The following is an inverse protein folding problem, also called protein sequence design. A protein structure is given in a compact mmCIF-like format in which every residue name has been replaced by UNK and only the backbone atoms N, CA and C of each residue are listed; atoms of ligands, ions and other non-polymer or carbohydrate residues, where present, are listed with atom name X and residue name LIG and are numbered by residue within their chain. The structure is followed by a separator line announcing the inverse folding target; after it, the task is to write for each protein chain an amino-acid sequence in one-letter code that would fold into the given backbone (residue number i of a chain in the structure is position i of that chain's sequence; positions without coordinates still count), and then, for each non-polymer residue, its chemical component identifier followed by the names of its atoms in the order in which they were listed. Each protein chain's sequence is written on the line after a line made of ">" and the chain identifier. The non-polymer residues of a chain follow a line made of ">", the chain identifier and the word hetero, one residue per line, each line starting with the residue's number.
data_IF_455539827959
#
_entry.id   IF_455539827959
#
_cell.length_a   1.000
_cell.length_b   1.000
_cell.length_c   1.000
_cell.angle_alpha   90.00
_cell.angle_beta   90.00
_cell.angle_gamma   90.00
#
_symmetry.space_group_name_H-M   'P 1'
#
loop_
_entity.id
_entity.type
_entity.pdbx_description
1 polymer ?
#
# COMPACT_ATOMS: atom_id res chain seq x y z
N UNK A 1 27.83 2.20 -4.25
CA UNK A 1 27.70 3.28 -3.54
C UNK A 1 26.98 3.23 -1.75
N UNK A 2 27.71 3.70 -0.51
CA UNK A 2 27.73 2.95 0.88
C UNK A 2 26.09 3.94 1.39
N UNK A 3 25.15 3.45 2.10
CA UNK A 3 25.59 2.77 3.41
C UNK A 3 24.24 1.60 3.87
N UNK A 4 24.44 0.31 4.76
CA UNK A 4 24.86 -0.09 6.13
C UNK A 4 23.17 0.24 6.57
N UNK A 5 22.71 -1.06 6.92
CA UNK A 5 21.93 -1.31 8.26
C UNK A 5 21.91 -2.44 8.90
N UNK A 6 22.34 -3.00 10.28
CA UNK A 6 22.64 -3.43 11.17
C UNK A 6 21.34 -4.51 11.51
N UNK A 7 21.50 -5.63 11.60
CA UNK A 7 20.79 -6.76 11.92
C UNK A 7 20.06 -7.11 13.59
N UNK A 8 19.17 -7.59 13.45
CA UNK A 8 18.50 -8.88 14.70
C UNK A 8 18.51 -7.84 16.02
N UNK A 9 17.12 -8.33 16.53
CA UNK A 9 17.06 -9.10 17.82
C UNK A 9 15.62 -9.84 18.25
N UNK A 10 15.19 -10.26 18.50
CA UNK A 10 14.11 -11.67 18.61
C UNK A 10 13.90 -11.14 19.91
N UNK A 11 12.81 -10.26 20.31
CA UNK A 11 11.46 -11.00 21.51
C UNK A 11 10.28 -10.15 21.47
N UNK A 12 9.34 -10.57 21.03
CA UNK A 12 7.55 -9.86 21.16
C UNK A 12 7.40 -8.16 20.73
N UNK A 13 8.15 -7.84 19.91
CA UNK A 13 8.11 -6.60 19.18
C UNK A 13 9.36 -6.24 18.03
N UNK A 14 9.46 -6.77 16.83
CA UNK A 14 10.60 -7.01 16.55
C UNK A 14 10.48 -5.73 15.36
N UNK A 15 10.90 -5.05 15.22
CA UNK A 15 11.21 -3.83 14.07
C UNK A 15 12.51 -4.53 12.89
N UNK A 16 11.87 -5.39 11.77
CA UNK A 16 12.63 -5.89 10.91
C UNK A 16 12.74 -4.87 9.38
N UNK A 17 13.65 -4.16 9.48
CA UNK A 17 14.55 -3.40 8.52
C UNK A 17 15.09 -3.91 7.40
N UNK A 18 14.40 -3.70 6.27
CA UNK A 18 15.05 -4.61 4.93
C UNK A 18 15.35 -4.06 4.34
N UNK A 19 16.95 -3.62 3.64
CA UNK A 19 16.64 -3.34 2.52
C UNK A 19 16.80 -3.68 1.15
N UNK A 20 16.00 -3.77 0.53
CA UNK A 20 15.88 -4.38 -1.22
C UNK A 20 16.44 -4.08 -2.41
N UNK A 21 17.44 -4.71 -2.75
CA UNK A 21 18.27 -4.84 -3.93
C UNK A 21 17.20 -4.62 -5.35
N UNK A 22 18.11 -3.92 -6.74
CA UNK A 22 16.94 -3.71 -7.44
C UNK A 22 16.92 -5.15 -8.21
N UNK A 23 15.55 -6.01 -8.66
CA UNK A 23 15.17 -7.01 -8.92
C UNK A 23 14.86 -7.87 -7.70
N UNK A 24 14.37 -7.87 -6.32
CA UNK A 24 14.37 -8.64 -5.72
C UNK A 24 12.50 -9.23 -5.54
N UNK A 25 12.06 -10.12 -5.46
CA UNK A 25 11.09 -10.45 -4.23
C UNK A 25 11.35 -10.51 -3.19
N UNK A 26 11.35 -9.63 -2.32
CA UNK A 26 11.40 -10.01 -0.99
C UNK A 26 10.19 -10.70 -0.03
N UNK A 27 9.68 -12.16 -0.26
CA UNK A 27 9.06 -12.53 0.15
C UNK A 27 9.25 -13.03 1.54
N UNK A 28 8.82 -11.90 2.56
CA UNK A 28 9.03 -11.59 4.06
C UNK A 28 7.86 -12.13 4.54
N UNK A 29 7.13 -13.16 4.98
CA UNK A 29 6.60 -13.81 5.49
C UNK A 29 6.63 -13.37 7.19
N UNK A 30 6.62 -12.51 7.48
CA UNK A 30 6.86 -11.86 8.77
C UNK A 30 5.17 -12.54 9.32
N UNK A 31 5.25 -13.26 10.28
CA UNK A 31 4.19 -13.70 10.91
C UNK A 31 3.41 -12.78 12.08
N UNK A 32 4.06 -11.34 12.49
CA UNK A 32 3.82 -10.42 13.77
C UNK A 32 4.88 -9.57 14.19
N UNK A 33 4.19 -8.04 13.62
CA UNK A 33 5.18 -7.21 14.28
C UNK A 33 5.42 -6.08 13.28
N UNK A 34 6.50 -5.14 13.31
CA UNK A 34 6.89 -4.33 12.46
C UNK A 34 7.39 -4.43 11.48
N UNK A 35 7.14 -4.37 10.17
CA UNK A 35 7.86 -4.32 9.11
C UNK A 35 8.39 -2.84 7.97
N UNK A 36 9.53 -2.88 7.88
CA UNK A 36 9.99 -1.44 6.76
C UNK A 36 10.67 -1.82 6.13
N UNK A 37 10.02 -2.06 4.99
CA UNK A 37 10.68 -2.46 3.55
C UNK A 37 11.18 -0.24 2.47
N UNK A 38 12.18 -0.59 2.24
CA UNK A 38 12.33 0.75 0.71
C UNK A 38 12.86 0.09 -0.20
N UNK A 39 12.73 0.57 -1.02
CA UNK A 39 12.62 0.04 -2.91
C UNK A 39 13.02 0.69 -3.54
N UNK A 40 13.93 0.49 -4.22
CA UNK A 40 14.06 2.26 -5.15
C UNK A 40 13.54 1.54 -7.02
N UNK A 41 13.29 -0.02 -7.45
CA UNK A 41 13.19 0.02 -8.79
C UNK A 41 13.13 -1.49 -8.90
N UNK A 42 11.81 -1.77 -9.92
CA UNK A 42 11.95 -3.02 -10.22
C UNK A 42 10.41 -3.81 -9.39
N UNK A 43 10.71 -4.97 -9.15
CA UNK A 43 9.09 -5.74 -8.65
C UNK A 43 9.26 -6.11 -7.61
N UNK A 44 8.99 -5.43 -6.68
CA UNK A 44 8.13 -5.97 -4.76
C UNK A 44 7.38 -6.85 -4.51
N UNK A 45 7.22 -7.87 -4.00
CA UNK A 45 6.16 -8.75 -3.19
C UNK A 45 6.35 -8.53 -1.96
N UNK A 46 5.33 -8.12 -0.97
CA UNK A 46 5.53 -7.99 0.46
C UNK A 46 4.05 -9.03 0.92
N UNK A 47 4.31 -10.14 1.79
CA UNK A 47 3.04 -10.06 2.36
C UNK A 47 3.20 -10.39 4.10
N UNK A 48 2.13 -9.56 4.59
CA UNK A 48 1.98 -9.36 6.15
C UNK A 48 0.57 -10.20 6.85
N UNK A 49 1.15 -10.87 7.89
CA UNK A 49 -0.16 -11.49 8.51
C UNK A 49 -0.79 -10.32 9.57
N UNK A 50 0.55 -10.19 10.63
CA UNK A 50 -0.62 -9.46 11.51
C UNK A 50 0.58 -8.27 11.83
N UNK A 51 0.30 -7.39 12.11
CA UNK A 51 0.89 -5.98 12.44
C UNK A 51 1.18 -4.77 11.68
N UNK A 52 2.02 -4.08 11.46
CA UNK A 52 2.41 -2.69 11.11
C UNK A 52 3.69 -2.73 9.92
N UNK A 53 2.76 -2.70 8.84
CA UNK A 53 3.69 -2.76 7.34
C UNK A 53 3.72 -1.26 6.56
N UNK A 54 5.12 -1.20 6.90
CA UNK A 54 5.62 0.15 5.81
C UNK A 54 6.46 -0.37 4.93
N UNK A 55 5.79 0.20 3.57
CA UNK A 55 6.23 0.24 2.42
C UNK A 55 6.63 1.56 1.27
N UNK A 56 7.57 1.36 0.98
CA UNK A 56 7.76 2.64 0.04
C UNK A 56 8.61 2.29 -1.21
N UNK A 57 8.78 3.29 -2.29
CA UNK A 57 9.40 2.99 -3.42
C UNK A 57 9.20 4.07 -4.09
N UNK A 58 10.67 4.26 -4.92
CA UNK A 58 10.64 5.31 -5.83
C UNK A 58 9.70 4.78 -6.85
N UNK A 59 10.30 3.90 -7.67
CA UNK A 59 9.81 3.20 -9.24
C UNK A 59 9.32 1.74 -8.98
N UNK A 60 8.29 0.81 -10.23
CA UNK A 60 8.36 -0.07 -10.36
C UNK A 60 6.93 -0.38 -10.14
N UNK A 61 6.87 -2.12 -9.73
CA UNK A 61 5.24 -2.57 -9.57
C UNK A 61 5.75 -3.35 -8.40
N UNK A 62 4.93 -2.67 -7.57
CA UNK A 62 4.79 -3.07 -5.92
C UNK A 62 3.60 -3.81 -5.86
N UNK A 63 3.35 -5.07 -5.19
CA UNK A 63 2.32 -6.14 -4.68
C UNK A 63 2.67 -6.61 -3.15
N UNK A 64 1.53 -5.62 -2.29
CA UNK A 64 1.53 -5.49 -1.03
C UNK A 64 0.22 -5.98 -0.34
N UNK A 65 0.35 -7.39 0.58
CA UNK A 65 -0.88 -7.99 1.11
C UNK A 65 -0.71 -8.18 2.61
N UNK A 66 -1.61 -7.73 3.47
CA UNK A 66 -1.72 -7.59 4.99
C UNK A 66 -2.76 -8.45 4.94
N UNK A 67 -2.83 -9.70 6.43
CA UNK A 67 -4.23 -9.99 6.94
C UNK A 67 -4.94 -8.99 7.71
N UNK A 68 -3.67 -8.80 8.79
CA UNK A 68 -4.15 -7.83 10.16
C UNK A 68 -4.08 -6.38 10.07
N UNK A 69 -4.15 -5.39 10.96
CA UNK A 69 -3.31 -4.58 11.16
C UNK A 69 -3.44 -3.32 10.44
N UNK A 70 -2.21 -2.14 10.36
CA UNK A 70 -1.84 -1.16 9.31
C UNK A 70 -1.53 -1.15 8.61
N UNK A 71 -1.35 -1.48 7.52
CA UNK A 71 -0.71 -1.06 6.07
C UNK A 71 -0.28 0.30 5.39
N UNK A 72 0.55 1.04 5.21
CA UNK A 72 1.15 1.83 4.69
C UNK A 72 1.70 1.84 3.27
N UNK A 73 1.96 2.26 2.46
CA UNK A 73 2.50 1.71 0.96
C UNK A 73 2.38 3.11 0.22
N UNK A 74 3.66 3.43 -0.28
CA UNK A 74 3.69 4.38 -0.69
C UNK A 74 4.69 4.25 -1.90
N UNK A 75 4.13 5.04 -3.33
CA UNK A 75 5.06 4.59 -4.42
C UNK A 75 4.98 6.00 -5.19
N UNK A 76 6.40 6.49 -5.73
CA UNK A 76 6.52 8.08 -6.69
C UNK A 76 6.26 7.63 -7.67
N UNK A 77 6.35 6.45 -8.42
CA UNK A 77 6.07 6.00 -10.18
C UNK A 77 5.76 5.25 -10.35
N UNK A 78 5.09 4.17 -10.99
CA UNK A 78 4.53 2.70 -11.28
C UNK A 78 3.00 2.14 -10.98
N UNK A 79 3.00 0.76 -10.72
CA UNK A 79 2.24 0.28 -10.38
C UNK A 79 2.05 -0.20 -9.27
N UNK A 80 0.89 -0.11 -8.64
CA UNK A 80 0.42 -0.27 -7.05
C UNK A 80 -0.44 -0.86 -6.86
N UNK A 81 -0.27 -2.26 -5.76
CA UNK A 81 -1.60 -3.06 -5.64
C UNK A 81 -1.25 -3.45 -4.47
N UNK A 82 -2.07 -2.99 -3.55
CA UNK A 82 -2.42 -3.06 -2.18
C UNK A 82 -3.46 -3.72 -2.00
N UNK A 83 -3.84 -4.82 -0.93
CA UNK A 83 -4.76 -5.43 -0.16
C UNK A 83 -5.10 -5.56 1.30
N UNK A 84 -5.34 -5.41 1.91
CA UNK A 84 -5.88 -6.00 3.52
C UNK A 84 -7.22 -6.72 3.84
N UNK A 85 -7.39 -7.96 4.44
CA UNK A 85 -8.26 -8.29 5.11
C UNK A 85 -9.16 -7.56 5.90
N UNK A 86 -8.52 -7.08 6.80
CA UNK A 86 -8.56 -6.48 8.43
C UNK A 86 -7.73 -5.36 8.84
N UNK A 87 -8.20 -4.17 9.18
CA UNK A 87 -7.71 -2.96 9.47
C UNK A 87 -7.93 -2.16 9.23
N UNK A 88 -6.45 -0.67 8.77
CA UNK A 88 -6.85 0.36 8.32
C UNK A 88 -5.20 0.20 7.04
N UNK A 89 -5.50 0.99 6.19
CA UNK A 89 -4.84 0.45 4.66
C UNK A 89 -4.56 2.19 4.35
N UNK A 90 -3.32 2.79 4.00
CA UNK A 90 -3.24 3.72 2.99
C UNK A 90 -2.33 3.38 2.20
N UNK A 91 -2.89 3.61 1.42
CA UNK A 91 -1.94 3.26 -0.26
C UNK A 91 -2.25 4.82 -0.67
N UNK A 92 -0.69 5.42 -1.00
CA UNK A 92 -0.61 6.54 -2.17
C UNK A 92 0.23 6.20 -3.14
N UNK A 93 -0.16 6.76 -4.41
CA UNK A 93 0.82 7.16 -5.37
C UNK A 93 0.80 8.81 -5.89
N UNK A 94 2.37 9.20 -6.52
CA UNK A 94 2.20 9.87 -7.26
C UNK A 94 1.79 10.28 -8.81
N UNK A 95 2.41 9.36 -9.28
CA UNK A 95 2.10 9.06 -10.44
C UNK A 95 2.18 7.26 -10.93
N UNK A 96 0.88 6.67 -12.11
CA UNK A 96 0.63 6.14 -12.00
C UNK A 96 -0.69 4.91 -11.77
N UNK A 97 -0.30 3.60 -11.98
CA UNK A 97 -1.69 2.86 -11.42
C UNK A 97 -2.23 2.27 -9.91
N UNK A 98 -3.06 2.79 -9.76
CA UNK A 98 -3.20 2.07 -8.40
C UNK A 98 -4.72 1.07 -8.11
N UNK A 99 -4.17 -0.01 -7.79
CA UNK A 99 -5.23 -0.58 -7.76
C UNK A 99 -5.70 -1.00 -6.04
N UNK A 100 -6.30 -1.66 -5.11
CA UNK A 100 -6.70 -0.80 -3.36
C UNK A 100 -8.20 -1.77 -3.37
N UNK A 101 -7.72 -2.78 -2.05
CA UNK A 101 -8.54 -3.41 -2.08
C UNK A 101 -8.60 -3.41 -0.52
N UNK A 102 -10.04 -2.87 0.62
CA UNK A 102 -10.06 -3.75 1.63
C UNK A 102 -11.36 -4.61 1.65
N UNK A 103 -11.12 -5.91 2.75
CA UNK A 103 -12.44 -6.41 3.10
C UNK A 103 -12.65 -5.64 4.06
N UNK A 104 -12.97 -5.46 5.39
CA UNK A 104 -13.01 -4.62 6.39
C UNK A 104 -12.51 -3.42 7.03
N UNK A 105 -12.66 -2.56 7.87
CA UNK A 105 -11.93 -1.46 8.30
C UNK A 105 -11.75 -0.18 7.66
N UNK A 106 -10.77 0.68 7.56
CA UNK A 106 -10.53 2.35 7.18
C UNK A 106 -9.38 1.79 5.89
N UNK A 107 -10.08 2.35 4.54
CA UNK A 107 -9.17 2.76 3.25
C UNK A 107 -8.71 4.19 2.91
N UNK A 108 -7.44 4.56 2.77
CA UNK A 108 -7.41 6.17 2.71
C UNK A 108 -6.52 6.04 1.35
N UNK A 109 -7.21 6.19 0.11
CA UNK A 109 -6.46 6.52 -0.98
C UNK A 109 -6.09 7.27 -1.90
N UNK A 110 -4.86 8.28 -1.07
CA UNK A 110 -4.64 9.33 -2.00
C UNK A 110 -3.87 8.88 -3.85
N UNK A 111 -4.14 9.75 -4.28
CA UNK A 111 -3.49 9.28 -5.78
C UNK A 111 -3.19 11.08 -6.49
N UNK A 112 -2.06 11.77 -6.95
CA UNK A 112 -1.87 13.07 -7.68
C UNK A 112 -2.14 12.80 -9.10
N UNK A 113 -1.90 11.91 -9.95
CA UNK A 113 -1.68 11.73 -11.55
C UNK A 113 -1.96 10.38 -11.86
N UNK A 114 -2.90 10.06 -12.60
CA UNK A 114 -2.53 8.47 -13.27
C UNK A 114 -4.59 7.77 -13.15
N UNK A 115 -4.78 6.12 -13.22
CA UNK A 115 -5.57 5.49 -13.02
C UNK A 115 -5.58 5.00 -11.73
N UNK A 116 -6.76 5.30 -10.53
CA UNK A 116 -7.16 4.65 -9.28
C UNK A 116 -8.24 4.05 -9.47
N UNK A 117 -8.30 2.86 -8.86
CA UNK A 117 -9.61 1.95 -8.53
C UNK A 117 -8.85 1.82 -7.04
N UNK A 118 -10.68 1.59 -6.37
CA UNK A 118 -10.41 1.44 -5.21
C UNK A 118 -11.86 0.21 -4.65
N UNK A 119 -11.56 -0.41 -4.14
CA UNK A 119 -12.45 -1.35 -3.49
C UNK A 119 -12.72 -1.76 -2.40
N UNK A 120 -13.98 -1.36 -1.10
CA UNK A 120 -13.91 -1.98 0.29
C UNK A 120 -15.09 -2.57 0.11
N UNK A 121 -15.32 -3.35 1.21
CA UNK A 121 -16.37 -3.88 1.53
C UNK A 121 -17.29 -3.49 2.73
N UNK A 122 -16.61 -2.92 3.53
CA UNK A 122 -17.44 -2.85 5.19
C UNK A 122 -16.46 -1.19 5.36
N UNK A 123 -17.30 -0.46 5.71
CA UNK A 123 -16.64 0.66 6.96
C UNK A 123 -16.31 2.01 6.16
N UNK A 124 -15.19 2.60 5.86
CA UNK A 124 -15.44 3.72 5.50
C UNK A 124 -14.21 3.73 4.30
N UNK A 125 -14.17 4.34 3.66
CA UNK A 125 -13.58 4.61 2.26
C UNK A 125 -12.90 6.13 1.81
N UNK A 126 -12.44 6.99 2.29
CA UNK A 126 -11.48 7.85 1.71
C UNK A 126 -11.06 7.85 0.17
N UNK A 127 -11.12 8.37 -0.59
CA UNK A 127 -10.28 8.18 -2.07
C UNK A 127 -10.02 10.11 -2.49
N UNK A 128 -8.95 10.26 -3.25
CA UNK A 128 -9.02 11.24 -3.11
C UNK A 128 -7.97 10.98 -4.51
N UNK A 129 -8.01 11.44 -5.80
CA UNK A 129 -7.23 11.65 -6.76
C UNK A 129 -7.14 12.98 -7.62
N UNK A 130 -6.41 13.68 -8.02
CA UNK A 130 -6.37 14.89 -8.49
C UNK A 130 -6.79 15.33 -9.90
N UNK A 131 -5.59 14.22 -10.72
CA UNK A 131 -6.05 14.18 -12.45
C UNK A 131 -5.65 13.01 -12.64
N UNK A 132 -6.82 12.41 -13.65
CA UNK A 132 -6.96 10.81 -14.45
C UNK A 132 -7.88 10.57 -14.32
N UNK A 133 -8.05 9.40 -13.30
CA UNK A 133 -9.46 8.25 -13.51
C UNK A 133 -9.75 8.12 -12.70
N UNK A 134 -10.97 7.59 -12.33
CA UNK A 134 -11.62 7.30 -10.83
C UNK A 134 -12.44 6.27 -10.92
N UNK A 135 -12.16 5.11 -10.31
CA UNK A 135 -13.29 4.09 -10.34
C UNK A 135 -13.53 3.34 -8.71
N UNK A 136 -14.61 3.30 -8.13
CA UNK A 136 -14.88 3.06 -6.99
C UNK A 136 -15.90 2.28 -6.80
N UNK A 137 -15.66 1.19 -6.00
CA UNK A 137 -16.49 0.25 -5.90
C UNK A 137 -16.46 0.17 -4.46
N UNK A 138 -18.28 0.17 -3.22
CA UNK A 138 -18.00 -0.04 -2.35
C UNK A 138 -19.33 -0.82 -1.70
N UNK A 139 -20.01 -1.58 -0.90
CA UNK A 139 -21.11 -2.14 -0.67
C UNK A 139 -21.48 -1.67 0.08
N UNK A 140 -20.98 -1.07 1.46
CA UNK A 140 -21.37 -0.53 2.48
C UNK A 140 -21.14 0.84 2.43
N UNK A 141 -21.34 1.85 4.10
CA UNK A 141 -21.91 2.84 4.55
C UNK A 141 -21.60 4.23 4.45
N UNK A 142 -20.12 4.54 4.11
CA UNK A 142 -19.72 5.90 3.95
C UNK A 142 -18.45 5.59 2.84
N UNK A 143 -18.81 6.90 1.75
CA UNK A 143 -18.04 6.93 0.96
C UNK A 143 -17.28 8.43 0.57
N UNK A 144 -16.07 8.84 0.41
CA UNK A 144 -15.89 10.33 0.47
C UNK A 144 -14.82 10.37 -0.38
N UNK A 145 -15.22 10.74 -1.76
CA UNK A 145 -14.70 11.12 -2.97
C UNK A 145 -14.19 12.88 -3.25
N UNK A 146 -12.76 12.87 -3.29
CA UNK A 146 -12.33 14.29 -3.33
C UNK A 146 -11.92 14.28 -4.99
N UNK A 147 -12.33 14.95 -5.87
CA UNK A 147 -11.70 15.66 -7.06
C UNK A 147 -11.76 16.70 -7.42
N UNK A 148 -10.33 16.96 -8.30
CA UNK A 148 -10.18 18.82 -8.73
C UNK A 148 -9.90 18.28 -10.04
N UNK A 149 -10.17 17.13 -11.10
CA UNK A 149 -9.87 17.24 -12.46
C UNK A 149 -9.87 15.64 -13.39
N UNK A 150 -10.57 15.02 -12.64
CA UNK A 150 -10.92 13.41 -12.38
C UNK A 150 -12.17 13.00 -13.36
N UNK A 151 -12.03 12.29 -14.23
CA UNK A 151 -13.42 11.63 -14.56
C UNK A 151 -14.02 10.62 -13.75
N UNK A 152 -14.91 10.43 -13.13
CA UNK A 152 -15.11 9.61 -12.20
C UNK A 152 -16.32 8.83 -12.47
N UNK A 153 -16.10 7.39 -12.49
CA UNK A 153 -17.33 6.89 -12.68
C UNK A 153 -17.73 5.61 -11.35
N UNK A 154 -19.06 5.09 -11.41
CA UNK A 154 -19.56 4.45 -10.03
C UNK A 154 -20.18 3.19 -10.55
#
# INVERSE_FOLDING_TARGET
>A
MVVGMNQFQDTRNTLILKPVAENSALLDYNKEGYLLVSHNGGYLLVSHNEGYLLVSSKEGYLLVSSKEGYLLVSSKEGYLLASSKEGYLLASSKEGYLLVSSKEGYLLVPSKEGYLLASSKEEYLLVSNKEGYLLVSMKTTQLLILTKKCSCWF
#
